data_IF_577369486110
#
_entry.id   IF_577369486110
#
_cell.length_a   1.000
_cell.length_b   1.000
_cell.length_c   1.000
_cell.angle_alpha   90.00
_cell.angle_beta   90.00
_cell.angle_gamma   90.00
#
_symmetry.space_group_name_H-M   'P 1'
#
loop_
_entity.id
_entity.type
_entity.pdbx_description
1 polymer ?
#
# COMPACT_ATOMS: atom_id res chain seq x y z
N UNK A 1 38.15 -26.88 0.60
CA UNK A 1 36.93 -25.87 1.54
C UNK A 1 35.61 -25.32 1.55
N UNK A 2 34.40 -26.34 1.40
CA UNK A 2 33.16 -25.39 0.90
C UNK A 2 32.83 -24.76 1.58
N UNK A 3 33.27 -22.99 0.61
CA UNK A 3 32.84 -21.51 1.95
C UNK A 3 30.95 -21.82 2.10
N UNK A 4 31.09 -22.21 3.34
CA UNK A 4 30.20 -21.72 4.06
C UNK A 4 29.31 -20.04 3.47
N UNK A 5 27.91 -20.24 3.04
CA UNK A 5 27.52 -18.65 2.92
C UNK A 5 27.71 -18.34 4.30
N UNK A 6 28.31 -16.85 4.16
CA UNK A 6 28.46 -15.75 5.36
C UNK A 6 26.87 -15.78 5.87
N UNK A 7 26.12 -16.13 5.20
CA UNK A 7 24.28 -15.73 5.29
C UNK A 7 23.87 -16.72 5.57
N UNK A 8 22.44 -17.11 6.58
CA UNK A 8 21.60 -17.84 6.40
C UNK A 8 20.34 -16.91 6.18
N UNK A 9 19.64 -17.43 5.37
CA UNK A 9 17.99 -16.74 5.10
C UNK A 9 16.99 -17.58 5.38
N UNK A 10 16.20 -17.33 5.86
CA UNK A 10 14.89 -17.95 6.36
C UNK A 10 13.69 -17.02 5.53
N UNK A 11 13.01 -17.40 4.56
CA UNK A 11 11.48 -17.08 4.09
C UNK A 11 10.31 -17.48 5.56
N UNK A 12 9.75 -16.18 5.94
CA UNK A 12 8.76 -16.43 6.51
C UNK A 12 7.48 -16.03 6.12
N UNK A 13 6.66 -16.50 5.51
CA UNK A 13 5.36 -16.17 4.56
C UNK A 13 4.40 -15.49 6.22
N UNK A 14 4.21 -14.40 5.59
CA UNK A 14 2.86 -14.12 6.21
C UNK A 14 1.90 -12.74 5.42
N UNK A 15 0.84 -12.54 6.30
CA UNK A 15 -0.67 -11.84 5.61
C UNK A 15 0.21 -10.41 5.09
N UNK A 16 -0.31 -9.62 4.44
CA UNK A 16 0.62 -8.08 4.24
C UNK A 16 0.15 -7.37 5.05
N UNK A 17 -0.49 -7.30 5.85
CA UNK A 17 -1.11 -6.58 7.26
C UNK A 17 -0.32 -7.26 8.26
N UNK A 18 0.28 -8.51 8.05
CA UNK A 18 1.56 -8.58 9.68
C UNK A 18 2.53 -8.54 9.26
N UNK A 19 2.85 -7.58 7.75
CA UNK A 19 4.39 -7.63 7.69
C UNK A 19 4.88 -6.66 8.66
N UNK A 20 4.23 -5.29 8.80
CA UNK A 20 4.87 -4.47 10.07
C UNK A 20 4.75 -5.41 11.42
N UNK A 21 3.59 -5.18 11.86
CA UNK A 21 3.42 -6.15 13.12
C UNK A 21 5.13 -7.41 13.35
N UNK A 22 4.60 -8.37 12.35
CA UNK A 22 5.86 -9.32 12.25
C UNK A 22 7.42 -8.26 13.02
N UNK A 23 7.48 -7.28 12.45
CA UNK A 23 9.29 -6.95 11.94
C UNK A 23 9.46 -6.32 13.66
N UNK A 24 7.92 -5.37 13.95
CA UNK A 24 8.20 -4.57 15.30
C UNK A 24 8.38 -5.35 16.28
N UNK A 25 7.60 -6.92 16.49
CA UNK A 25 7.77 -8.31 16.95
C UNK A 25 9.06 -9.37 17.67
N UNK A 26 9.68 -8.72 16.30
CA UNK A 26 11.46 -9.23 16.47
C UNK A 26 10.94 -10.86 15.24
N UNK A 27 10.01 -11.13 14.69
CA UNK A 27 9.35 -12.41 13.74
C UNK A 27 10.72 -12.38 12.65
N UNK A 28 11.13 -11.04 11.75
CA UNK A 28 11.98 -11.50 11.37
C UNK A 28 12.82 -10.08 10.87
N UNK A 29 13.84 -9.71 10.32
CA UNK A 29 15.16 -8.86 10.62
C UNK A 29 14.39 -7.81 9.26
N UNK A 30 13.67 -8.38 8.24
CA UNK A 30 13.96 -7.55 7.18
C UNK A 30 12.43 -7.65 6.48
N UNK A 31 11.69 -6.87 5.94
CA UNK A 31 10.25 -7.33 5.71
C UNK A 31 10.46 -6.58 3.76
N UNK A 32 10.12 -8.16 3.10
CA UNK A 32 10.37 -7.42 2.07
C UNK A 32 9.42 -8.00 1.07
N UNK A 33 8.57 -6.82 0.23
CA UNK A 33 7.06 -7.29 -0.16
C UNK A 33 6.62 -5.84 -0.83
N UNK A 34 7.55 -4.88 -1.70
CA UNK A 34 7.38 -4.33 -2.73
C UNK A 34 6.39 -2.55 -1.71
N UNK A 35 6.92 -2.27 -0.43
CA UNK A 35 6.04 -1.48 0.80
C UNK A 35 6.23 -0.22 -0.17
N UNK A 36 5.06 0.59 -0.17
CA UNK A 36 5.01 2.09 -0.75
C UNK A 36 5.50 2.60 0.56
N UNK A 37 6.43 3.66 0.98
CA UNK A 37 6.70 4.51 1.52
C UNK A 37 5.91 5.56 1.96
N UNK A 38 5.30 5.31 3.23
CA UNK A 38 4.44 6.01 3.86
C UNK A 38 4.41 7.25 5.26
N UNK A 39 4.28 8.18 5.38
CA UNK A 39 4.18 9.11 6.94
C UNK A 39 3.81 8.24 8.13
N UNK A 40 3.13 7.31 8.09
CA UNK A 40 2.26 6.65 8.48
C UNK A 40 2.82 5.22 9.19
N UNK A 41 3.78 4.81 7.99
CA UNK A 41 4.69 4.15 7.88
C UNK A 41 6.32 3.88 8.63
N UNK A 42 6.42 5.40 8.26
CA UNK A 42 8.04 6.07 8.98
C UNK A 42 7.55 6.04 10.49
N UNK A 43 6.93 6.11 10.45
CA UNK A 43 6.45 6.43 12.37
C UNK A 43 6.71 5.10 13.13
N UNK A 44 6.91 4.00 12.48
CA UNK A 44 6.94 2.41 12.96
C UNK A 44 8.24 1.72 12.98
N UNK A 45 8.68 2.08 11.56
CA UNK A 45 9.64 1.27 10.78
C UNK A 45 10.39 2.17 10.33
N UNK A 46 12.04 1.98 9.96
CA UNK A 46 12.69 2.41 8.79
C UNK A 46 12.84 1.98 7.40
N UNK A 47 13.29 2.29 6.51
CA UNK A 47 13.27 2.02 5.03
C UNK A 47 14.34 1.97 4.71
N UNK A 48 14.83 0.76 3.67
CA UNK A 48 15.90 1.01 2.84
C UNK A 48 15.59 2.20 2.07
N UNK A 49 17.27 2.60 1.53
CA UNK A 49 16.71 3.84 -0.28
C UNK A 49 15.46 2.32 -1.08
N UNK A 50 14.95 3.35 -1.49
CA UNK A 50 13.93 3.03 -2.29
C UNK A 50 14.19 1.88 -3.70
N UNK A 51 13.84 1.40 -4.06
CA UNK A 51 14.56 0.40 -5.13
C UNK A 51 13.73 0.74 -6.23
N UNK A 52 12.43 0.78 -6.28
CA UNK A 52 11.20 1.40 -7.28
C UNK A 52 10.79 2.95 -7.24
N UNK A 53 10.86 3.97 -7.94
CA UNK A 53 10.38 5.33 -7.74
C UNK A 53 9.56 5.29 -8.90
N UNK A 54 8.40 6.39 -8.77
CA UNK A 54 8.26 7.22 -9.97
C UNK A 54 6.83 5.94 -10.32
N UNK A 55 6.30 5.39 -9.01
CA UNK A 55 5.41 4.32 -9.20
C UNK A 55 3.70 5.14 -9.29
N UNK A 56 2.92 5.29 -10.52
CA UNK A 56 1.66 5.59 -10.39
C UNK A 56 0.83 4.57 -9.91
N UNK A 57 -0.42 4.99 -9.24
CA UNK A 57 -1.07 3.68 -8.65
C UNK A 57 -2.61 4.11 -10.09
N UNK A 58 -2.94 2.70 -10.13
CA UNK A 58 -4.17 2.68 -11.36
C UNK A 58 -5.59 2.15 -10.88
N UNK A 59 -6.59 3.13 -11.13
CA UNK A 59 -8.17 2.49 -11.03
C UNK A 59 -8.17 1.54 -12.26
N UNK A 60 -8.17 0.26 -11.58
CA UNK A 60 -8.88 -0.74 -12.48
C UNK A 60 -10.34 -0.84 -12.36
N UNK A 61 -10.97 -0.89 -13.56
CA UNK A 61 -12.21 -1.40 -13.89
C UNK A 61 -12.66 -2.32 -14.43
N UNK A 62 -14.03 -3.08 -14.85
CA UNK A 62 -14.57 -3.61 -16.03
C UNK A 62 -14.47 -2.99 -17.02
N UNK A 63 -14.64 -3.91 -18.38
CA UNK A 63 -14.74 -3.06 -19.77
C UNK A 63 -16.15 -2.69 -19.89
N UNK A 64 -16.91 -2.49 -19.24
CA UNK A 64 -18.20 -1.59 -19.55
C UNK A 64 -18.12 -0.59 -18.88
N UNK A 65 -17.69 -0.19 -17.87
CA UNK A 65 -17.41 1.00 -16.67
C UNK A 65 -16.83 2.20 -17.55
N UNK A 66 -17.96 3.14 -18.18
CA UNK A 66 -17.53 4.27 -18.82
C UNK A 66 -16.16 5.03 -18.64
N UNK A 67 -14.98 5.13 -19.45
CA UNK A 67 -13.82 5.84 -19.32
C UNK A 67 -13.99 7.17 -18.05
N UNK A 68 -13.10 6.90 -17.25
CA UNK A 68 -12.51 7.81 -16.25
C UNK A 68 -11.64 8.95 -16.71
N UNK A 69 -12.21 9.97 -17.17
CA UNK A 69 -10.97 11.31 -17.25
C UNK A 69 -10.64 12.20 -16.40
N UNK A 70 -11.06 11.83 -15.05
CA UNK A 70 -10.71 12.63 -13.69
C UNK A 70 -11.39 12.12 -12.63
N UNK A 71 -10.11 12.10 -11.50
CA UNK A 71 -10.13 11.45 -10.20
C UNK A 71 -11.87 11.50 -9.14
N UNK A 72 -12.14 12.93 -9.32
CA UNK A 72 -13.66 13.17 -8.73
C UNK A 72 -14.60 12.14 -9.31
N UNK A 73 -14.38 10.95 -10.78
CA UNK A 73 -15.23 10.44 -10.96
C UNK A 73 -15.85 9.36 -9.92
N UNK A 74 -14.97 9.64 -8.98
CA UNK A 74 -14.92 8.41 -7.97
C UNK A 74 -15.67 8.30 -7.03
N UNK A 75 -16.11 9.70 -6.98
CA UNK A 75 -16.84 10.30 -5.85
C UNK A 75 -18.28 9.32 -5.29
N UNK A 76 -18.54 8.75 -4.56
CA UNK A 76 -19.67 7.80 -4.49
C UNK A 76 -19.61 6.56 -4.76
N UNK A 77 -18.90 6.18 -5.92
CA UNK A 77 -18.33 4.77 -6.19
C UNK A 77 -17.90 3.90 -5.06
N UNK A 78 -18.30 2.05 -5.23
CA UNK A 78 -17.44 1.61 -4.40
C UNK A 78 -15.95 1.16 -4.84
N UNK A 79 -15.08 0.69 -3.91
CA UNK A 79 -13.93 0.51 -5.01
C UNK A 79 -13.45 -0.48 -3.16
N UNK A 80 -12.84 -1.70 -4.06
CA UNK A 80 -12.01 -2.67 -3.44
C UNK A 80 -10.80 -2.58 -2.97
N UNK A 81 -10.35 -2.41 -2.11
CA UNK A 81 -7.88 -2.28 -1.55
C UNK A 81 -8.02 -2.55 -0.49
N UNK A 82 -7.11 -3.25 0.02
CA UNK A 82 -6.70 -3.95 1.28
C UNK A 82 -6.47 -2.57 2.29
N UNK A 83 -6.84 -2.99 2.92
CA UNK A 83 -7.16 -1.16 4.25
C UNK A 83 -5.20 -1.40 4.64
N UNK A 84 -4.04 -2.70 4.17
CA UNK A 84 -3.24 -2.36 5.04
C UNK A 84 -2.51 -1.87 3.44
N UNK A 85 -2.81 -1.01 2.46
CA UNK A 85 -2.30 -0.95 1.36
C UNK A 85 -2.06 0.34 1.32
N UNK A 86 -0.55 1.42 0.45
CA UNK A 86 -0.52 2.17 0.88
C UNK A 86 -1.83 3.30 -0.25
N UNK A 87 -2.64 2.52 -0.97
CA UNK A 87 -4.03 2.53 -1.88
C UNK A 87 -4.86 3.35 -0.85
N UNK A 88 -5.10 2.55 0.53
CA UNK A 88 -6.21 2.98 1.39
C UNK A 88 -5.85 4.23 1.68
N UNK A 89 -5.00 4.61 1.87
CA UNK A 89 -4.43 6.09 2.49
C UNK A 89 -4.59 6.90 1.36
N UNK A 90 -4.28 7.03 0.05
CA UNK A 90 -4.60 7.86 -0.93
C UNK A 90 -5.97 7.74 -1.00
N UNK A 91 -7.08 6.98 -1.15
CA UNK A 91 -8.29 7.13 -1.41
C UNK A 91 -8.68 8.01 -0.16
N UNK A 92 -7.90 7.83 1.01
CA UNK A 92 -8.46 9.01 2.02
C UNK A 92 -8.13 9.99 2.01
N UNK A 93 -7.00 9.99 1.33
CA UNK A 93 -6.67 11.60 1.00
C UNK A 93 -7.38 12.11 -0.65
N UNK A 94 -7.52 11.25 -1.17
CA UNK A 94 -8.92 11.47 -2.24
C UNK A 94 -10.27 11.72 -1.37
N UNK A 95 -10.83 11.38 -0.46
CA UNK A 95 -12.05 11.35 0.09
C UNK A 95 -12.49 12.88 0.79
N UNK A 96 -10.93 13.29 1.75
CA UNK A 96 -10.75 14.66 2.10
C UNK A 96 -11.03 15.91 1.32
N UNK A 97 -10.21 15.78 -0.09
CA UNK A 97 -10.34 16.43 -1.16
C UNK A 97 -12.15 16.56 -1.44
N UNK A 98 -12.38 15.47 -1.73
CA UNK A 98 -14.09 15.60 -1.84
C UNK A 98 -15.08 16.05 -1.49
N UNK A 99 -14.95 15.50 -0.06
CA UNK A 99 -15.46 16.69 0.90
C UNK A 99 -15.49 18.00 1.13
N UNK A 100 -14.02 18.51 0.45
CA UNK A 100 -14.02 19.91 0.23
C UNK A 100 -14.35 21.03 -0.42
N UNK A 101 -14.78 19.68 -1.46
CA UNK A 101 -15.99 20.21 -2.75
C UNK A 101 -17.58 19.95 -2.45
N UNK A 102 -17.74 19.10 -1.21
CA UNK A 102 -19.48 19.11 -0.94
C UNK A 102 -19.91 17.81 -1.48
N UNK A 103 -18.52 16.98 -2.25
CA UNK A 103 -18.79 15.45 -3.19
C UNK A 103 -18.88 14.59 -1.68
N UNK A 104 -19.67 13.17 -2.05
CA UNK A 104 -19.47 12.33 -1.50
C UNK A 104 -18.17 11.50 -1.45
N UNK A 105 -17.51 11.09 -0.67
CA UNK A 105 -16.89 10.29 -0.47
C UNK A 105 -16.22 8.91 -1.09
N UNK A 106 -15.73 7.97 -2.09
CA UNK A 106 -15.39 7.00 -2.31
C UNK A 106 -15.78 5.84 -1.17
N UNK A 107 -16.23 4.72 -1.09
CA UNK A 107 -17.03 4.04 -0.26
C UNK A 107 -15.61 2.92 -0.76
N UNK A 108 -15.02 2.30 0.58
CA UNK A 108 -14.01 1.55 0.31
C UNK A 108 -14.44 -0.17 1.61
N UNK A 109 -14.07 -0.59 0.62
CA UNK A 109 -14.32 -2.36 0.84
C UNK A 109 -13.11 -3.12 0.99
#
# INVERSE_FOLDING_TARGET
>A
RKLKPKLNVQIIPVARDQLLPALENGSGDLAVANLTITDTRKQKVEFSSPILTGIQEWVVTNKSTPAMTKIEQLSGKEIWVRASSSYFESIQTLNKKLNKKGLPPVIVH
#
